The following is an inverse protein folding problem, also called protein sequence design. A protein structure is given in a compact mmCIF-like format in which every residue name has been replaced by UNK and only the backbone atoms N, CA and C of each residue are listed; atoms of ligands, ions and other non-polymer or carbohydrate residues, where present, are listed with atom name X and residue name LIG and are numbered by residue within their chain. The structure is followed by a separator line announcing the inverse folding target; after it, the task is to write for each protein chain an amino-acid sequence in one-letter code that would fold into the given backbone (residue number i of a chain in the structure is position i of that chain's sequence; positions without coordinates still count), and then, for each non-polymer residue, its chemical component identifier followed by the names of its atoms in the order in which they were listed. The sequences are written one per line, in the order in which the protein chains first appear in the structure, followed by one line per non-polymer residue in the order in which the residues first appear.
data_IF_925073951612
#
_entry.id   IF_925073951612
#
_cell.length_a   1.000
_cell.length_b   1.000
_cell.length_c   1.000
_cell.angle_alpha   90.00
_cell.angle_beta   90.00
_cell.angle_gamma   90.00
#
_symmetry.space_group_name_H-M   'P 1'
#
loop_
_entity.id
_entity.type
_entity.pdbx_description
1 polymer ?
#
# COMPACT_ATOMS: atom_id res chain seq x y z
N UNK A 1 -24.34 -1.17 -27.16
CA UNK A 1 -23.68 -1.46 -25.63
C UNK A 1 -22.22 -1.49 -24.97
N UNK A 2 -21.79 -1.82 -26.28
CA UNK A 2 -19.73 -2.32 -26.11
C UNK A 2 -19.07 -1.05 -26.27
N UNK A 3 -19.68 -0.09 -27.31
CA UNK A 3 -18.91 1.03 -27.66
C UNK A 3 -18.86 1.76 -26.68
N UNK A 4 -19.59 2.30 -25.47
CA UNK A 4 -19.83 2.75 -24.22
C UNK A 4 -18.69 2.98 -22.87
N UNK A 5 -18.73 0.95 -23.04
CA UNK A 5 -18.38 0.64 -21.61
C UNK A 5 -16.51 1.44 -21.99
N UNK A 6 -15.84 0.83 -23.21
CA UNK A 6 -14.52 0.58 -23.69
C UNK A 6 -13.82 2.55 -23.29
N UNK A 7 -14.12 3.69 -23.37
CA UNK A 7 -14.35 4.97 -23.00
C UNK A 7 -14.24 5.52 -21.41
N UNK A 8 -15.50 4.54 -20.89
CA UNK A 8 -16.00 4.41 -19.51
C UNK A 8 -14.64 3.86 -18.64
N UNK A 9 -14.61 2.92 -19.06
CA UNK A 9 -13.37 1.93 -18.17
C UNK A 9 -11.98 2.63 -18.76
N UNK A 10 -11.60 3.33 -19.61
CA UNK A 10 -10.60 4.60 -19.91
C UNK A 10 -10.60 5.41 -18.97
N UNK A 11 -11.50 6.09 -19.27
CA UNK A 11 -11.46 7.60 -17.59
C UNK A 11 -11.84 6.88 -16.81
N UNK A 12 -12.45 6.09 -16.38
CA UNK A 12 -12.35 5.27 -14.68
C UNK A 12 -10.90 4.64 -14.32
N UNK A 13 -10.17 4.36 -15.18
CA UNK A 13 -8.56 3.93 -15.10
C UNK A 13 -8.11 5.04 -14.99
N UNK A 14 -7.87 6.26 -15.97
CA UNK A 14 -7.33 7.59 -15.75
C UNK A 14 -8.00 8.21 -14.26
N UNK A 15 -8.91 8.40 -14.52
CA UNK A 15 -9.22 8.99 -12.92
C UNK A 15 -8.79 8.16 -11.90
N UNK A 16 -8.43 6.38 -11.49
CA UNK A 16 -7.89 6.35 -10.23
C UNK A 16 -6.51 7.01 -10.54
N UNK A 17 -5.85 6.99 -11.44
CA UNK A 17 -4.16 7.14 -11.24
C UNK A 17 -4.48 8.29 -10.91
N UNK A 18 -5.50 9.24 -11.45
CA UNK A 18 -5.06 10.78 -11.35
C UNK A 18 -5.36 11.17 -9.75
N UNK A 19 -6.06 10.19 -8.72
CA UNK A 19 -6.65 9.93 -7.51
C UNK A 19 -5.32 9.29 -6.48
N UNK A 20 -4.65 8.85 -7.25
CA UNK A 20 -3.48 8.39 -6.83
C UNK A 20 -2.35 9.31 -7.10
N UNK A 21 -1.97 10.18 -7.92
CA UNK A 21 -1.12 10.79 -8.12
C UNK A 21 -1.37 12.16 -7.00
N UNK A 22 -2.16 12.99 -7.32
CA UNK A 22 -2.86 14.34 -7.15
C UNK A 22 -2.39 14.57 -5.48
N UNK A 23 -2.82 13.18 -4.21
CA UNK A 23 -2.38 13.06 -2.95
C UNK A 23 -0.88 13.05 -2.67
N UNK A 24 -0.50 12.24 -3.71
CA UNK A 24 1.32 12.26 -3.20
C UNK A 24 1.83 13.59 -3.49
N UNK A 25 1.18 14.14 -4.68
CA UNK A 25 1.91 15.07 -5.34
C UNK A 25 1.87 16.24 -3.67
N UNK A 26 0.29 16.95 -3.34
CA UNK A 26 0.13 17.83 -2.66
C UNK A 26 0.77 17.20 -1.31
N UNK A 27 0.38 16.43 -0.73
CA UNK A 27 1.23 15.91 0.61
C UNK A 27 2.83 15.61 0.58
N UNK A 28 3.62 15.88 -0.78
CA UNK A 28 4.94 15.12 -0.73
C UNK A 28 5.86 15.86 0.27
N UNK A 29 5.89 17.15 0.88
CA UNK A 29 6.89 17.52 1.71
C UNK A 29 6.54 16.88 3.02
N UNK A 30 5.06 16.92 3.18
CA UNK A 30 4.57 15.55 4.57
C UNK A 30 5.43 14.35 4.25
N UNK A 31 5.13 14.14 3.10
CA UNK A 31 5.46 12.45 3.30
C UNK A 31 7.52 12.40 3.17
N UNK A 32 8.19 13.09 2.69
CA UNK A 32 9.15 13.21 2.75
C UNK A 32 9.83 13.18 4.25
N UNK A 33 9.07 14.39 5.22
CA UNK A 33 9.39 14.30 6.56
C UNK A 33 8.89 12.92 6.86
N UNK A 34 7.66 12.16 7.06
CA UNK A 34 7.69 11.14 7.72
C UNK A 34 8.19 9.81 7.53
N UNK A 35 8.86 9.53 6.35
CA UNK A 35 9.32 8.72 6.11
C UNK A 35 11.40 8.58 6.22
N UNK A 36 11.57 9.95 6.78
CA UNK A 36 13.32 9.95 7.04
C UNK A 36 13.74 9.63 7.99
N UNK A 37 12.82 9.07 9.08
CA UNK A 37 13.27 7.96 10.05
C UNK A 37 12.09 6.96 10.62
N UNK A 38 13.11 5.72 11.28
CA UNK A 38 12.11 4.75 11.19
C UNK A 38 10.96 4.61 11.83
N UNK A 39 11.30 5.45 12.78
CA UNK A 39 9.79 5.70 14.28
C UNK A 39 9.25 6.71 13.94
N UNK A 40 8.93 7.15 12.39
CA UNK A 40 8.32 8.19 12.07
C UNK A 40 6.89 7.30 11.20
N UNK A 41 7.64 5.80 11.04
CA UNK A 41 6.68 5.23 10.02
C UNK A 41 4.90 5.05 10.52
N UNK A 42 4.88 5.01 11.96
CA UNK A 42 3.50 4.60 12.40
C UNK A 42 2.60 6.20 11.53
N UNK A 43 3.38 7.36 11.71
CA UNK A 43 3.01 8.42 11.18
C UNK A 43 2.90 8.22 9.58
N UNK A 44 3.96 7.98 8.82
CA UNK A 44 3.67 7.78 7.27
C UNK A 44 2.28 6.42 7.11
N UNK A 45 2.50 5.44 7.86
CA UNK A 45 1.24 5.19 7.88
C UNK A 45 -0.27 5.34 7.81
N UNK A 46 -0.47 6.42 9.09
CA UNK A 46 -1.37 7.00 9.53
C UNK A 46 -1.98 8.35 7.75
N UNK A 47 -1.21 8.26 7.59
CA UNK A 47 -0.88 9.32 6.06
C UNK A 47 -1.49 8.10 5.18
N UNK A 48 -0.76 7.21 4.57
CA UNK A 48 -1.05 6.30 3.66
C UNK A 48 -2.76 5.82 3.86
N UNK A 49 -3.22 5.65 5.53
CA UNK A 49 -4.39 5.08 5.40
C UNK A 49 -5.60 5.83 4.81
N UNK A 50 -5.15 7.35 5.30
CA UNK A 50 -5.78 8.58 4.69
C UNK A 50 -6.21 8.60 3.33
N UNK A 51 -4.56 8.63 2.28
CA UNK A 51 -4.51 8.30 1.32
C UNK A 51 -5.23 7.32 0.93
N UNK A 52 -5.26 5.67 1.11
CA UNK A 52 -6.07 4.75 1.01
C UNK A 52 -7.79 5.22 0.69
N UNK A 53 -8.04 5.64 2.05
CA UNK A 53 -9.59 6.01 1.97
C UNK A 53 -10.10 6.74 0.91
N UNK A 54 -8.92 8.40 0.77
CA UNK A 54 -9.64 9.31 0.04
C UNK A 54 -9.67 8.47 -1.50
N UNK A 55 -9.04 7.66 -2.03
CA UNK A 55 -9.09 6.87 -3.11
C UNK A 55 -10.09 5.83 -3.19
N UNK A 56 -10.41 5.28 -2.11
CA UNK A 56 -11.49 4.54 -2.56
C UNK A 56 -12.87 5.02 -2.23
N UNK A 57 -13.55 6.31 -1.46
CA UNK A 57 -14.26 7.22 -1.66
C UNK A 57 -14.18 7.76 -2.89
N UNK A 58 -13.30 8.24 -3.42
CA UNK A 58 -13.05 8.94 -4.97
C UNK A 58 -13.33 8.19 -5.89
N UNK A 59 -12.93 6.52 -5.63
CA UNK A 59 -13.72 5.89 -6.90
C UNK A 59 -14.89 5.44 -6.60
N UNK A 60 -15.99 5.85 -5.82
CA UNK A 60 -17.03 5.03 -5.38
C UNK A 60 -17.40 4.25 -4.48
N UNK A 61 -16.03 3.51 -4.04
CA UNK A 61 -16.20 1.97 -2.85
C UNK A 61 -16.93 1.93 -1.66
N UNK A 62 -18.28 1.49 -1.67
CA UNK A 62 -18.27 1.09 -0.40
C UNK A 62 -18.07 -0.18 0.02
N UNK A 63 -17.12 -0.20 1.15
CA UNK A 63 -16.65 -1.47 1.94
C UNK A 63 -17.32 -1.99 2.95
N UNK A 64 -17.59 -3.27 2.71
CA UNK A 64 -18.06 -3.43 4.61
C UNK A 64 -16.64 -4.51 5.28
N UNK A 65 -16.85 -4.34 6.34
CA UNK A 65 -15.37 -5.01 7.11
C UNK A 65 -16.29 -6.49 8.15
N UNK A 66 -15.76 -7.22 8.08
CA UNK A 66 -16.20 -8.15 8.69
C UNK A 66 -15.41 -9.49 9.50
N UNK A 67 -15.39 -9.46 10.99
CA UNK A 67 -14.07 -9.42 11.44
C UNK A 67 -14.80 -11.46 12.25
N UNK A 68 -13.82 -12.24 11.81
CA UNK A 68 -14.27 -13.33 12.65
C UNK A 68 -13.55 -13.23 14.08
N UNK A 69 -12.00 -12.60 13.95
CA UNK A 69 -11.50 -11.98 14.92
C UNK A 69 -11.05 -10.66 14.51
N UNK A 70 -10.91 -10.05 15.69
CA UNK A 70 -10.22 -8.73 16.02
C UNK A 70 -8.61 -8.74 16.12
N UNK A 71 -8.39 -7.98 15.50
CA UNK A 71 -6.32 -8.06 15.25
C UNK A 71 -5.91 -7.24 16.50
N UNK A 72 -5.62 -7.20 17.77
CA UNK A 72 -4.79 -7.23 18.50
C UNK A 72 -3.94 -5.62 18.52
N UNK A 73 -3.86 -4.42 18.88
CA UNK A 73 -2.80 -3.93 18.34
C UNK A 73 -1.71 -3.51 18.75
N UNK A 74 -1.55 -4.42 19.89
CA UNK A 74 -0.31 -5.08 20.66
C UNK A 74 1.05 -5.92 19.82
N UNK A 75 0.27 -6.62 19.20
CA UNK A 75 1.10 -7.81 18.08
C UNK A 75 1.48 -7.05 16.70
N UNK A 76 2.20 -7.75 16.34
CA UNK A 76 2.80 -7.94 14.82
C UNK A 76 2.17 -9.10 14.16
N UNK A 77 1.30 -9.06 13.43
CA UNK A 77 0.95 -10.01 12.21
C UNK A 77 1.15 -10.39 11.29
N UNK A 78 1.82 -11.48 10.12
CA UNK A 78 1.95 -11.70 8.90
C UNK A 78 0.35 -11.50 8.13
N UNK A 79 0.19 -10.46 7.54
CA UNK A 79 -0.98 -10.58 6.73
C UNK A 79 -1.19 -11.40 5.23
N UNK A 80 -2.28 -12.48 4.89
CA UNK A 80 -2.50 -12.68 4.11
C UNK A 80 -3.55 -12.79 3.19
N UNK A 81 -3.59 -11.83 2.22
CA UNK A 81 -4.39 -11.78 1.64
C UNK A 81 -4.48 -12.43 -0.14
N UNK A 82 -5.58 -12.54 -0.50
CA UNK A 82 -5.66 -12.91 -2.00
C UNK A 82 -5.23 -11.85 -2.92
N UNK A 83 -4.66 -12.12 -3.89
CA UNK A 83 -4.96 -10.31 -4.99
C UNK A 83 -5.40 -10.44 -5.79
N UNK A 84 -6.37 -9.52 -6.33
CA UNK A 84 -7.15 -9.54 -7.29
C UNK A 84 -7.15 -7.81 -8.03
N UNK A 85 -6.88 -6.82 -7.47
CA UNK A 85 -6.82 -5.71 -8.17
C UNK A 85 -5.81 -4.98 -7.28
N UNK A 86 -5.23 -4.07 -8.07
CA UNK A 86 -4.88 -2.78 -7.26
C UNK A 86 -5.61 -2.22 -6.14
N UNK A 87 -6.68 -2.44 -6.63
CA UNK A 87 -7.53 -1.64 -4.99
C UNK A 87 -7.80 -2.44 -3.68
N UNK A 88 -6.87 -3.28 -3.89
CA UNK A 88 -6.64 -4.35 -2.53
C UNK A 88 -5.57 -3.71 -1.64
N UNK A 89 -4.62 -2.74 -2.05
CA UNK A 89 -3.67 -2.33 -1.37
C UNK A 89 -4.75 -1.06 -0.71
N UNK A 90 -5.44 -0.19 -1.32
CA UNK A 90 -5.90 0.28 -0.76
C UNK A 90 -7.85 0.14 0.59
N UNK A 91 -7.65 -1.25 0.17
CA UNK A 91 -8.28 -1.74 1.15
C UNK A 91 -7.79 -2.13 2.01
N UNK A 92 -6.69 -2.53 1.72
CA UNK A 92 -6.18 -3.46 3.15
C UNK A 92 -5.54 -1.97 4.29
N UNK A 93 -4.68 -0.86 3.32
CA UNK A 93 -4.54 0.20 4.55
C UNK A 93 -5.71 0.76 4.85
N UNK A 94 -6.89 0.82 4.71
CA UNK A 94 -8.03 1.46 5.20
C UNK A 94 -8.72 0.09 6.14
N UNK A 95 -8.56 -0.89 6.33
CA UNK A 95 -9.46 -2.15 7.37
C UNK A 95 -7.89 -2.41 8.11
N UNK A 96 -6.81 -2.21 7.69
CA UNK A 96 -5.53 -2.57 9.08
C UNK A 96 -5.54 -1.37 9.75
N UNK A 97 -5.51 -1.65 11.11
CA UNK A 97 -5.11 -0.26 11.55
C UNK A 97 -3.62 -0.35 12.31
N UNK A 98 -3.35 -1.59 12.65
CA UNK A 98 -1.90 -1.99 13.37
C UNK A 98 -1.09 -1.09 11.59
N UNK A 99 0.37 -0.67 11.82
CA UNK A 99 1.67 -0.33 10.85
C UNK A 99 2.01 -1.57 9.82
N UNK A 100 1.60 -1.88 9.00
CA UNK A 100 2.11 -2.94 8.44
C UNK A 100 3.00 -2.45 6.72
N UNK A 101 4.18 -3.20 6.54
CA UNK A 101 4.92 -3.05 5.21
C UNK A 101 4.66 -4.36 4.13
N UNK A 102 3.99 -4.00 2.97
CA UNK A 102 4.02 -4.72 1.90
C UNK A 102 5.04 -5.42 1.30
N UNK A 103 4.89 -6.24 1.08
CA UNK A 103 6.18 -7.00 0.15
C UNK A 103 5.82 -6.82 -1.76
N UNK A 104 6.60 -6.41 -2.41
CA UNK A 104 6.14 -6.39 -3.65
C UNK A 104 6.94 -6.33 -4.25
N UNK A 105 6.56 -5.76 -6.01
CA UNK A 105 7.73 -6.75 -7.39
C UNK A 105 8.64 -4.86 -6.93
N UNK A 106 9.97 -5.38 -7.15
CA UNK A 106 11.23 -4.77 -7.61
C UNK A 106 10.55 -3.51 -8.94
N UNK A 107 10.54 -4.06 -9.66
CA UNK A 107 9.70 -3.40 -11.12
C UNK A 107 9.14 -1.94 -10.42
N UNK A 108 8.17 -1.86 -9.47
CA UNK A 108 7.56 -0.43 -9.35
C UNK A 108 8.30 0.86 -8.32
N UNK A 109 9.58 0.24 -7.96
CA UNK A 109 10.48 1.05 -7.31
C UNK A 109 11.11 1.93 -8.49
N UNK A 110 11.12 1.50 -9.67
CA UNK A 110 11.49 2.53 -10.80
C UNK A 110 10.67 3.42 -11.16
N UNK A 111 9.22 3.93 -10.75
CA UNK A 111 8.57 4.86 -11.16
C UNK A 111 8.95 6.27 -10.09
N UNK A 112 9.46 6.62 -11.34
CA UNK A 112 9.44 8.54 -10.49
C UNK A 112 8.47 8.82 -9.40
N UNK A 113 9.19 9.50 -8.28
CA UNK A 113 7.89 9.77 -6.93
C UNK A 113 7.73 9.07 -6.13
N UNK A 114 7.38 8.21 -6.81
CA UNK A 114 6.02 6.84 -6.19
C UNK A 114 7.26 5.70 -5.90
N UNK A 115 8.24 5.18 -6.50
CA UNK A 115 9.37 4.47 -6.26
C UNK A 115 10.47 4.75 -5.07
N UNK A 116 10.61 6.23 -4.86
CA UNK A 116 10.90 6.73 -3.96
C UNK A 116 10.41 6.58 -2.30
N UNK A 117 9.52 6.48 -2.22
CA UNK A 117 8.70 6.27 -1.41
C UNK A 117 8.47 4.69 -1.08
N UNK A 118 8.26 3.91 -1.91
CA UNK A 118 8.01 2.48 -1.93
C UNK A 118 9.42 1.53 -1.90
N UNK A 119 10.60 1.83 -2.37
CA UNK A 119 11.48 1.48 -1.71
C UNK A 119 12.02 1.21 -0.02
N UNK A 120 11.73 2.55 0.53
CA UNK A 120 11.79 3.15 1.70
C UNK A 120 10.41 1.97 2.86
N UNK A 121 9.27 1.67 2.42
CA UNK A 121 7.95 1.65 3.18
C UNK A 121 7.85 0.15 2.91
N UNK A 122 8.60 -0.77 1.36
CA UNK A 122 8.12 -2.13 1.30
C UNK A 122 8.83 -2.98 1.26
N UNK A 123 8.95 -4.00 1.63
CA UNK A 123 10.15 -5.04 1.20
C UNK A 123 9.92 -5.46 -0.72
N UNK A 124 11.39 -5.21 -0.88
CA UNK A 124 10.65 -5.60 -2.57
C UNK A 124 11.63 -6.85 -2.81
N UNK A 125 10.54 -7.53 -3.45
CA UNK A 125 11.13 -8.94 -4.17
C UNK A 125 11.45 -8.82 -5.24
N UNK A 126 12.32 -9.41 -6.20
CA UNK A 126 12.77 -9.91 -7.62
C UNK A 126 12.41 -11.51 -7.55
N UNK A 127 11.14 -11.20 -8.43
CA UNK A 127 10.16 -12.85 -9.01
C UNK A 127 11.72 -13.78 -9.69
N UNK A 128 12.51 -13.32 -10.41
CA UNK A 128 13.27 -13.76 -11.46
C UNK A 128 14.60 -14.24 -10.55
N UNK A 129 14.71 -13.53 -8.96
CA UNK A 129 15.68 -14.13 -8.66
C UNK A 129 15.58 -15.22 -7.23
N UNK A 130 15.75 -16.45 -7.71
CA UNK A 130 15.67 -16.63 -6.22
C UNK A 130 15.79 -16.93 -4.76
N UNK A 131 17.40 -16.10 -4.77
CA UNK A 131 17.91 -15.42 -3.35
C UNK A 131 17.51 -14.44 -3.52
N UNK A 132 16.54 -13.56 -4.23
CA UNK A 132 15.94 -12.46 -3.32
C UNK A 132 14.90 -12.86 -2.72
N UNK A 133 13.54 -13.98 -3.45
CA UNK A 133 12.32 -14.40 -2.74
C UNK A 133 12.85 -15.21 -1.50
N UNK A 134 13.98 -16.00 -0.95
CA UNK A 134 14.30 -16.14 -0.06
C UNK A 134 14.95 -14.81 1.11
N UNK A 135 15.16 -14.11 0.36
CA UNK A 135 15.72 -12.79 1.49
C UNK A 135 14.17 -11.60 1.93
N UNK A 136 13.18 -12.52 1.29
CA UNK A 136 12.17 -11.48 1.48
C UNK A 136 11.58 -12.35 3.13
N UNK A 137 12.37 -13.16 3.45
CA UNK A 137 11.71 -13.88 4.78
C UNK A 137 12.30 -12.98 5.67
N UNK A 138 13.63 -13.36 5.52
CA UNK A 138 14.59 -12.51 6.84
C UNK A 138 14.31 -10.56 7.15
N UNK A 139 13.50 -10.27 5.99
CA UNK A 139 13.35 -8.74 6.06
C UNK A 139 12.38 -8.56 6.48
N UNK A 140 11.25 -9.43 6.26
CA UNK A 140 9.47 -9.80 6.69
C UNK A 140 9.97 -10.43 8.65
N UNK A 141 10.66 -11.37 8.43
CA UNK A 141 11.44 -11.28 10.26
C UNK A 141 11.62 -10.07 11.19
N UNK A 142 12.38 -9.32 10.18
CA UNK A 142 13.22 -8.13 10.97
C UNK A 142 12.03 -7.18 11.13
N UNK A 143 10.92 -7.16 10.21
CA UNK A 143 9.95 -6.07 10.56
C UNK A 143 8.95 -6.30 11.54
N UNK A 144 8.67 -7.93 11.53
CA UNK A 144 7.89 -8.14 12.75
C UNK A 144 8.42 -8.16 14.17
N UNK A 145 9.84 -8.28 14.58
CA UNK A 145 10.42 -7.87 15.51
C UNK A 145 10.66 -6.37 15.82
N UNK A 146 10.59 -5.38 14.37
CA UNK A 146 10.44 -3.99 15.02
C UNK A 146 8.93 -3.65 15.65
N UNK A 147 8.32 -4.35 15.34
CA UNK A 147 6.58 -4.30 16.29
C UNK A 147 6.02 -3.94 14.95
N UNK A 148 6.35 -4.14 13.64
CA UNK A 148 5.89 -3.93 12.05
C UNK A 148 4.92 -5.09 11.93
N UNK A 149 3.52 -5.11 11.05
CA UNK A 149 2.75 -6.31 10.86
C UNK A 149 3.60 -6.44 9.25
#
# INVERSE_FOLDING_TARGET
MVLLRYPFWLFYRIWFYVLVALPIIVLFPILLVSISREKWYPFFFKLARFWAKFILIGMGFVYKIKYEERLQLSYSYMLVANHTSMVDIMLMLATVKNPFVFVGKKELAKIPLFGFFYKRTCILVDRNNPKSRQAVFLRAQRRLKQGLS
#
